data_IF_892612947169
#
_entry.id   IF_892612947169
#
_cell.length_a   1.000
_cell.length_b   1.000
_cell.length_c   1.000
_cell.angle_alpha   90.00
_cell.angle_beta   90.00
_cell.angle_gamma   90.00
#
_symmetry.space_group_name_H-M   'P 1'
#
loop_
_entity.id
_entity.type
_entity.pdbx_description
1 polymer ?
#
# COMPACT_ATOMS: atom_id res chain seq x y z
N UNK A 1 -15.05 -11.47 -19.24
CA UNK A 1 -14.42 -10.39 -19.22
C UNK A 1 -15.79 -9.48 -19.60
N UNK A 2 -16.60 -9.16 -20.70
CA UNK A 2 -17.23 -7.87 -21.05
C UNK A 2 -18.08 -7.61 -20.06
N UNK A 3 -18.87 -8.57 -19.32
CA UNK A 3 -19.66 -8.55 -18.34
C UNK A 3 -19.37 -7.64 -16.47
N UNK A 4 -18.01 -8.09 -16.85
CA UNK A 4 -17.07 -7.57 -15.36
C UNK A 4 -17.28 -5.92 -15.96
N UNK A 5 -16.58 -5.58 -17.21
CA UNK A 5 -16.54 -4.34 -17.34
C UNK A 5 -18.05 -3.67 -17.44
N UNK A 6 -19.12 -4.04 -17.60
CA UNK A 6 -20.17 -3.36 -17.76
C UNK A 6 -20.94 -3.23 -16.46
N UNK A 7 -20.26 -3.94 -15.03
CA UNK A 7 -20.56 -3.92 -14.38
C UNK A 7 -20.03 -2.85 -13.51
N UNK A 8 -19.16 -2.68 -13.71
CA UNK A 8 -17.68 -1.52 -13.14
C UNK A 8 -17.89 -0.22 -13.78
N UNK A 9 -18.93 -0.15 -15.23
CA UNK A 9 -18.97 1.00 -15.93
C UNK A 9 -20.84 1.35 -15.16
N UNK A 10 -21.50 0.70 -14.66
CA UNK A 10 -22.54 0.79 -14.44
C UNK A 10 -23.05 1.97 -12.86
N UNK A 11 -21.64 0.96 -12.06
CA UNK A 11 -20.95 1.35 -10.95
C UNK A 11 -21.14 3.21 -10.75
N UNK A 12 -20.88 3.87 -12.03
CA UNK A 12 -20.21 5.20 -11.93
C UNK A 12 -19.12 5.83 -12.22
N UNK A 13 -18.21 7.09 -12.30
CA UNK A 13 -17.96 7.87 -12.16
C UNK A 13 -16.52 7.52 -11.08
N UNK A 14 -16.19 6.29 -11.12
CA UNK A 14 -15.61 5.65 -10.22
C UNK A 14 -14.21 6.06 -10.17
N UNK A 15 -13.48 6.65 -11.36
CA UNK A 15 -11.92 7.34 -11.93
C UNK A 15 -11.03 7.98 -11.05
N UNK A 16 -12.26 8.70 -10.80
CA UNK A 16 -11.12 9.90 -9.52
C UNK A 16 -10.77 9.27 -7.98
N UNK A 17 -11.91 8.39 -7.30
CA UNK A 17 -11.38 8.30 -6.19
C UNK A 17 -10.73 6.83 -6.19
N UNK A 18 -10.46 5.93 -7.24
CA UNK A 18 -9.80 5.33 -8.03
C UNK A 18 -8.19 5.63 -7.93
N UNK A 19 -8.36 6.66 -8.51
CA UNK A 19 -6.57 7.26 -8.82
C UNK A 19 -6.01 7.64 -7.38
N UNK A 20 -6.85 8.05 -6.67
CA UNK A 20 -6.74 8.43 -5.15
C UNK A 20 -5.88 6.58 -4.35
N UNK A 21 -6.68 5.85 -4.40
CA UNK A 21 -6.83 5.14 -3.74
C UNK A 21 -5.43 4.24 -4.14
N UNK A 22 -5.43 4.20 -5.54
CA UNK A 22 -3.62 3.69 -6.35
C UNK A 22 -2.82 4.59 -5.39
N UNK A 23 -2.73 5.50 -5.44
CA UNK A 23 -1.58 6.74 -4.87
C UNK A 23 -1.27 6.11 -3.75
N UNK A 24 -2.47 6.22 -2.77
CA UNK A 24 -2.01 5.85 -1.23
C UNK A 24 -1.76 4.37 -1.46
N UNK A 25 -2.36 3.44 -2.05
CA UNK A 25 -1.67 2.25 -1.93
C UNK A 25 -0.51 1.94 -2.21
N UNK A 26 0.23 2.48 -3.26
CA UNK A 26 1.49 2.88 -3.65
C UNK A 26 2.75 3.27 -2.64
N UNK A 27 1.58 4.23 -2.15
CA UNK A 27 2.30 5.14 -0.79
C UNK A 27 2.61 4.23 0.13
N UNK A 28 1.98 3.58 0.86
CA UNK A 28 1.86 2.44 1.54
C UNK A 28 2.38 1.60 1.37
N UNK A 29 2.34 0.85 -0.34
CA UNK A 29 3.59 -0.34 -0.22
C UNK A 29 5.20 0.75 -0.26
N UNK A 30 5.50 1.35 -0.43
CA UNK A 30 7.04 2.19 -0.66
C UNK A 30 7.23 2.14 0.88
N UNK A 31 6.39 3.07 1.95
CA UNK A 31 6.76 2.81 3.12
C UNK A 31 6.90 1.59 3.85
N UNK A 32 6.00 0.57 3.37
CA UNK A 32 5.69 -0.76 3.90
C UNK A 32 7.43 -1.38 3.18
N UNK A 33 8.28 -1.05 2.17
CA UNK A 33 9.11 -2.02 1.49
C UNK A 33 10.55 -1.22 2.60
N UNK A 34 9.94 0.38 2.87
CA UNK A 34 11.18 0.76 3.42
C UNK A 34 11.19 0.40 5.03
N UNK A 35 10.55 -0.38 5.28
CA UNK A 35 10.18 -0.41 6.88
C UNK A 35 11.53 -1.85 6.94
N UNK A 36 11.73 -3.15 6.08
CA UNK A 36 12.82 -3.66 5.73
C UNK A 36 14.20 -3.07 5.55
N UNK A 37 14.29 -2.00 4.81
CA UNK A 37 15.57 -1.58 4.65
C UNK A 37 15.89 -0.88 5.57
N UNK A 38 15.16 0.10 6.28
CA UNK A 38 15.70 0.91 7.62
C UNK A 38 15.84 -0.15 9.18
N UNK A 39 15.50 -1.49 8.75
CA UNK A 39 15.75 -3.05 9.53
C UNK A 39 17.12 -2.98 10.01
N UNK A 40 17.68 -3.13 8.67
CA UNK A 40 19.06 -3.90 8.65
C UNK A 40 19.90 -2.22 9.14
N UNK A 41 20.34 -1.11 9.24
CA UNK A 41 20.71 -0.65 10.32
C UNK A 41 20.80 -0.55 11.68
N UNK A 42 19.27 -0.77 11.78
CA UNK A 42 19.45 -1.67 13.50
C UNK A 42 19.60 -2.59 13.86
N UNK A 43 19.63 -3.77 12.92
CA UNK A 43 20.34 -5.11 13.21
C UNK A 43 21.69 -5.12 13.29
N UNK A 44 22.37 -4.31 12.61
CA UNK A 44 23.94 -4.08 12.14
C UNK A 44 24.59 -3.27 13.69
N UNK A 45 23.58 -2.20 13.95
CA UNK A 45 24.07 -1.82 15.27
C UNK A 45 23.56 -2.64 16.83
N UNK A 46 23.02 -3.24 16.69
CA UNK A 46 22.75 -3.96 17.67
C UNK A 46 23.93 -5.13 17.60
N UNK A 47 23.73 -6.05 16.59
CA UNK A 47 24.87 -7.17 16.21
C UNK A 47 26.39 -6.58 16.11
N UNK A 48 26.72 -5.93 14.99
CA UNK A 48 28.12 -5.59 14.46
C UNK A 48 28.76 -5.47 15.62
N UNK A 49 28.49 -4.84 16.95
CA UNK A 49 29.84 -5.22 18.00
C UNK A 49 30.18 -6.74 18.47
N UNK A 50 29.89 -8.19 17.50
CA UNK A 50 30.47 -9.48 17.64
C UNK A 50 31.61 -8.80 16.75
N UNK A 51 31.94 -8.25 16.07
CA UNK A 51 33.41 -8.15 15.23
C UNK A 51 34.23 -6.76 14.76
N UNK A 52 34.84 -7.01 15.32
CA UNK A 52 35.98 -5.16 14.97
C UNK A 52 35.59 -4.81 13.70
N UNK A 53 35.66 -3.63 13.23
CA UNK A 53 35.26 -2.84 11.94
C UNK A 53 33.54 -2.81 11.81
N UNK A 54 33.08 -1.66 11.78
CA UNK A 54 31.91 -0.88 11.76
C UNK A 54 32.14 -0.60 10.62
N UNK A 55 32.07 -1.45 9.68
CA UNK A 55 31.57 -1.50 8.03
C UNK A 55 29.80 -0.59 7.78
N UNK A 56 30.03 0.59 7.32
CA UNK A 56 28.93 1.05 7.30
C UNK A 56 28.52 0.31 5.98
N UNK A 57 27.69 -1.05 6.58
CA UNK A 57 27.60 -2.10 5.11
C UNK A 57 26.11 -1.93 5.19
N UNK A 58 24.98 -1.91 6.09
CA UNK A 58 23.34 -1.88 5.74
C UNK A 58 23.53 -0.47 5.34
N UNK A 59 23.64 0.38 5.26
CA UNK A 59 23.82 1.96 3.67
C UNK A 59 25.07 1.84 3.25
N UNK A 60 24.73 1.02 2.02
CA UNK A 60 25.59 1.23 1.58
C UNK A 60 26.00 2.99 0.67
N UNK A 61 26.49 3.68 1.74
CA UNK A 61 27.01 4.91 0.67
C UNK A 61 27.96 4.49 0.60
N UNK A 62 28.10 4.62 -0.51
CA UNK A 62 29.83 4.53 -1.27
C UNK A 62 30.67 5.62 -0.53
N UNK A 63 31.80 4.68 -0.23
CA UNK A 63 32.77 5.32 0.24
C UNK A 63 33.29 6.59 -0.54
N UNK A 64 32.45 7.77 -0.51
CA UNK A 64 33.45 8.91 -1.26
C UNK A 64 33.86 10.11 0.13
N UNK A 65 35.09 10.14 0.72
CA UNK A 65 35.68 10.85 1.28
C UNK A 65 35.68 12.07 1.14
N UNK A 66 34.43 12.36 1.55
CA UNK A 66 34.35 13.65 2.10
C UNK A 66 33.42 14.14 3.08
N UNK A 67 33.83 15.37 3.87
CA UNK A 67 32.68 15.94 4.90
C UNK A 67 31.63 16.07 4.73
N UNK A 68 31.13 15.84 5.97
CA UNK A 68 29.49 15.28 6.34
C UNK A 68 29.22 17.39 5.10
N UNK A 69 28.99 17.26 3.72
CA UNK A 69 27.92 18.12 3.27
C UNK A 69 27.07 17.59 2.87
N UNK A 70 25.98 18.84 3.34
CA UNK A 70 24.38 18.59 2.74
C UNK A 70 24.20 18.48 1.86
N UNK A 71 23.34 17.08 1.46
CA UNK A 71 22.74 17.11 -0.13
C UNK A 71 22.92 18.01 -1.08
N UNK A 72 23.11 17.89 -2.09
CA UNK A 72 22.24 18.49 -3.03
C UNK A 72 20.84 18.01 -3.29
N UNK A 73 19.71 18.47 -3.25
CA UNK A 73 18.38 18.42 -3.37
C UNK A 73 17.98 17.28 -5.05
N UNK A 74 18.22 16.04 -4.98
CA UNK A 74 17.85 15.17 -6.18
C UNK A 74 16.49 14.21 -6.22
N UNK A 75 15.26 14.09 -7.09
CA UNK A 75 14.33 13.42 -6.91
C UNK A 75 14.44 12.32 -7.12
N UNK A 76 15.56 11.65 -6.28
CA UNK A 76 16.12 9.98 -6.59
C UNK A 76 15.56 9.25 -4.80
N UNK A 77 15.47 8.39 -4.67
CA UNK A 77 15.56 6.76 -3.50
C UNK A 77 17.00 7.12 -2.81
N UNK A 78 17.97 7.59 -3.58
CA UNK A 78 19.53 7.74 -3.35
C UNK A 78 19.34 8.90 -2.13
N UNK A 79 18.83 9.89 -2.66
CA UNK A 79 19.29 11.16 -1.91
C UNK A 79 18.60 11.21 -0.26
N UNK A 80 17.67 10.16 -0.04
CA UNK A 80 16.81 9.80 0.83
C UNK A 80 17.62 9.39 2.01
N UNK A 81 18.40 7.84 1.19
CA UNK A 81 19.56 7.75 1.93
C UNK A 81 20.84 8.45 2.17
N UNK A 82 21.67 9.11 1.93
CA UNK A 82 22.29 10.18 2.02
C UNK A 82 21.77 10.92 2.87
N UNK A 83 20.86 11.41 2.81
CA UNK A 83 20.07 12.40 3.86
C UNK A 83 19.88 11.69 5.12
N UNK A 84 19.26 10.41 5.08
CA UNK A 84 19.41 10.01 6.71
C UNK A 84 20.71 9.62 7.09
N UNK A 85 21.55 9.23 6.08
CA UNK A 85 23.51 9.12 6.72
C UNK A 85 24.03 10.17 7.03
N UNK A 86 23.54 11.46 6.38
CA UNK A 86 23.90 12.27 7.10
C UNK A 86 23.00 12.82 8.62
N UNK A 87 22.21 12.51 8.91
CA UNK A 87 21.73 12.80 10.19
C UNK A 87 22.08 11.53 11.12
N UNK A 88 22.53 10.29 10.43
CA UNK A 88 22.53 9.34 11.63
C UNK A 88 24.05 9.56 11.80
N UNK A 89 25.26 10.00 10.86
CA UNK A 89 26.58 10.33 11.25
C UNK A 89 26.97 11.23 12.25
N UNK A 90 25.77 12.49 11.93
CA UNK A 90 25.60 13.62 12.86
C UNK A 90 25.10 12.91 14.18
N UNK A 91 23.87 12.54 14.66
CA UNK A 91 23.98 11.84 15.66
C UNK A 91 24.56 11.01 16.70
N UNK A 92 25.54 9.96 16.11
CA UNK A 92 26.63 9.10 16.10
C UNK A 92 27.59 9.99 16.34
N UNK A 93 27.95 10.79 16.19
CA UNK A 93 29.29 11.65 16.88
C UNK A 93 28.92 12.17 17.67
N UNK A 94 27.31 12.94 18.14
CA UNK A 94 27.19 13.83 18.91
C UNK A 94 26.63 12.79 20.74
N UNK A 95 25.90 11.71 20.45
CA UNK A 95 25.41 10.93 21.45
C UNK A 95 25.63 9.50 21.42
N UNK A 96 26.42 9.14 20.80
CA UNK A 96 27.42 7.69 20.37
C UNK A 96 26.35 6.72 20.39
N UNK A 97 26.00 5.36 20.93
CA UNK A 97 25.72 4.20 19.72
C UNK A 97 24.07 4.22 20.33
N UNK A 98 23.37 4.72 21.60
CA UNK A 98 22.46 4.49 22.37
C UNK A 98 21.81 6.07 21.51
N UNK A 99 22.36 6.89 21.16
CA UNK A 99 21.63 7.96 20.81
C UNK A 99 21.17 7.72 19.14
N UNK A 100 22.17 6.69 18.28
CA UNK A 100 21.54 6.41 17.03
C UNK A 100 20.80 4.87 17.03
N UNK A 101 20.82 4.59 18.21
CA UNK A 101 19.77 3.15 18.38
C UNK A 101 18.35 4.38 18.51
N UNK A 102 18.14 4.76 19.02
CA UNK A 102 16.93 6.20 19.68
C UNK A 102 16.40 6.15 18.26
N UNK A 103 17.66 7.00 17.27
CA UNK A 103 16.87 7.68 16.12
C UNK A 103 16.77 6.55 15.41
N UNK A 104 17.24 5.53 15.16
CA UNK A 104 16.81 4.45 13.93
C UNK A 104 15.45 3.60 14.47
N UNK A 105 15.73 3.45 15.67
CA UNK A 105 13.96 2.95 16.23
C UNK A 105 12.81 4.22 16.27
N UNK A 106 13.40 5.14 16.19
CA UNK A 106 12.08 6.12 15.78
C UNK A 106 12.11 6.55 14.16
N UNK A 107 12.49 6.49 13.48
CA UNK A 107 12.55 6.23 12.39
C UNK A 107 11.68 5.08 11.76
N UNK A 108 12.21 4.22 12.14
CA UNK A 108 11.06 2.44 12.41
C UNK A 108 10.04 3.19 12.55
N UNK A 109 9.59 3.25 13.64
CA UNK A 109 8.48 3.88 14.52
C UNK A 109 7.70 4.71 13.46
N UNK A 110 8.14 5.42 13.38
CA UNK A 110 7.70 6.93 12.39
C UNK A 110 6.74 6.06 10.74
N UNK A 111 8.11 5.61 10.00
CA UNK A 111 7.90 4.74 9.13
C UNK A 111 6.50 4.07 8.82
N UNK A 112 7.02 2.96 9.80
CA UNK A 112 5.65 2.10 10.07
C UNK A 112 3.62 2.56 10.17
N UNK A 113 4.40 3.61 11.27
CA UNK A 113 2.64 4.60 11.31
C UNK A 113 2.92 5.04 10.30
N UNK A 114 3.26 5.99 9.20
CA UNK A 114 2.86 6.19 8.09
C UNK A 114 2.40 5.41 7.06
N UNK A 115 3.17 4.20 6.70
CA UNK A 115 2.81 2.70 6.13
C UNK A 115 1.41 2.87 6.61
N UNK A 116 0.94 2.17 8.05
CA UNK A 116 -0.29 2.26 8.55
C UNK A 116 -1.30 3.18 8.04
N UNK A 117 -1.20 4.54 8.43
CA UNK A 117 -1.69 5.37 7.95
C UNK A 117 -2.37 5.73 6.19
N UNK A 118 -1.67 5.56 5.59
CA UNK A 118 -1.62 5.49 3.79
C UNK A 118 -2.51 4.09 3.53
N UNK A 119 -2.08 2.44 4.37
CA UNK A 119 -3.13 1.89 3.67
C UNK A 119 -4.74 1.94 4.14
N UNK A 120 -4.65 2.11 6.15
CA UNK A 120 -5.71 2.87 6.69
C UNK A 120 -6.50 3.38 5.44
N UNK A 121 -6.07 4.86 4.78
CA UNK A 121 -6.60 5.94 4.01
C UNK A 121 -7.16 5.17 2.81
N UNK A 122 -6.35 3.88 2.10
CA UNK A 122 -6.67 3.57 0.94
C UNK A 122 -7.28 2.89 1.12
N UNK A 123 -7.67 1.88 2.42
CA UNK A 123 -8.95 1.09 2.75
C UNK A 123 -10.06 2.15 2.73
N UNK A 124 -10.19 2.91 3.58
CA UNK A 124 -11.33 3.57 3.60
C UNK A 124 -12.18 4.07 2.48
N UNK A 125 -11.35 4.72 1.28
CA UNK A 125 -11.70 5.04 -0.03
C UNK A 125 -12.40 4.01 -0.55
N UNK A 126 -11.74 2.64 -0.78
CA UNK A 126 -12.22 1.54 -1.03
C UNK A 126 -13.54 0.74 -0.31
N UNK A 127 -13.69 1.09 0.67
CA UNK A 127 -14.91 1.05 1.92
C UNK A 127 -15.97 1.68 1.23
N UNK A 128 -15.83 3.21 0.77
CA UNK A 128 -16.87 4.16 0.64
C UNK A 128 -17.00 3.89 -0.99
N UNK A 129 -16.08 3.88 -1.87
CA UNK A 129 -16.61 2.85 -2.93
C UNK A 129 -17.78 1.75 -3.07
N UNK A 130 -16.48 0.59 -2.31
CA UNK A 130 -17.81 -0.69 -2.21
C UNK A 130 -19.51 -0.40 -1.92
N UNK A 131 -19.46 0.64 -0.73
CA UNK A 131 -20.85 0.97 -0.28
C UNK A 131 -21.91 1.79 -1.03
N UNK A 132 -21.25 2.47 -2.21
CA UNK A 132 -21.87 3.61 -2.95
C UNK A 132 -21.91 2.53 -4.43
N UNK A 133 -21.48 1.44 -4.50
CA UNK A 133 -21.70 0.65 -5.38
C UNK A 133 -22.90 -0.28 -5.05
N UNK A 134 -22.86 -1.14 -4.27
CA UNK A 134 -23.66 -1.75 -3.87
C UNK A 134 -25.54 -0.44 -3.86
N UNK A 135 -25.09 0.25 -3.20
CA UNK A 135 -26.17 1.50 -3.04
C UNK A 135 -26.98 1.56 -4.60
N UNK A 136 -26.07 1.72 -5.57
CA UNK A 136 -26.41 1.93 -7.12
C UNK A 136 -26.88 0.84 -7.20
N UNK A 137 -26.48 -0.54 -7.41
CA UNK A 137 -26.70 -2.12 -8.08
C UNK A 137 -28.51 -2.19 -7.38
N UNK A 138 -28.89 -2.11 -5.83
CA UNK A 138 -29.55 -2.28 -5.50
C UNK A 138 -31.18 -1.31 -5.76
N UNK A 139 -30.20 -0.11 -5.86
CA UNK A 139 -31.13 0.86 -6.63
C UNK A 139 -31.67 1.36 -7.99
N UNK A 140 -30.99 0.32 -8.65
CA UNK A 140 -31.32 0.24 -9.97
C UNK A 140 -32.17 -1.18 -10.48
N UNK A 141 -31.24 -1.87 -9.90
CA UNK A 141 -32.28 -3.27 -9.65
C UNK A 141 -33.81 -2.84 -9.28
N UNK A 142 -33.82 -2.30 -7.85
CA UNK A 142 -35.27 -1.85 -7.39
C UNK A 142 -36.10 -1.20 -8.68
N UNK A 143 -35.72 -0.11 -9.29
CA UNK A 143 -36.40 0.48 -9.80
C UNK A 143 -36.95 -0.26 -11.04
N UNK A 144 -35.99 -1.27 -11.95
CA UNK A 144 -36.03 -2.50 -12.87
C UNK A 144 -36.98 -2.92 -12.66
N UNK A 145 -37.61 -3.81 -11.29
CA UNK A 145 -38.51 -4.65 -10.55
C UNK A 145 -39.90 -3.87 -10.05
N UNK A 146 -39.83 -2.71 -9.94
CA UNK A 146 -40.89 -1.72 -9.69
C UNK A 146 -41.68 -1.55 -11.52
N UNK A 147 -41.28 -1.38 -12.35
CA UNK A 147 -41.69 -0.95 -13.39
C UNK A 147 -42.03 -2.57 -14.35
N UNK A 148 -41.81 -3.84 -13.91
CA UNK A 148 -42.51 -4.92 -14.67
C UNK A 148 -44.02 -5.14 -13.89
N UNK A 149 -44.86 -5.45 -15.33
CA UNK A 149 -46.21 -5.90 -15.25
C UNK A 149 -46.29 -7.10 -14.23
N UNK A 150 -48.04 -6.81 -13.69
CA UNK A 150 -48.22 -7.65 -12.88
C UNK A 150 -48.25 -9.63 -13.30
N UNK A 151 -47.97 -9.82 -14.26
CA UNK A 151 -48.06 -11.01 -14.91
C UNK A 151 -46.38 -11.39 -14.12
N UNK A 152 -45.53 -10.56 -14.37
CA UNK A 152 -44.23 -11.00 -13.91
C UNK A 152 -44.06 -11.14 -12.52
N UNK A 153 -44.77 -10.50 -11.68
CA UNK A 153 -45.01 -10.82 -10.11
C UNK A 153 -45.80 -12.25 -9.80
N UNK A 154 -46.35 -12.35 -10.51
CA UNK A 154 -47.48 -13.64 -10.55
C UNK A 154 -46.71 -15.21 -10.71
N UNK A 155 -45.33 -14.98 -11.42
CA UNK A 155 -44.58 -16.17 -11.98
C UNK A 155 -43.46 -16.07 -10.99
N UNK A 156 -43.22 -15.33 -10.34
CA UNK A 156 -41.76 -15.07 -9.65
C UNK A 156 -42.16 -15.21 -7.61
N UNK A 157 -41.79 -15.94 -7.11
CA UNK A 157 -41.43 -15.61 -5.39
C UNK A 157 -41.11 -14.62 -5.12
N UNK A 158 -41.90 -13.62 -4.63
CA UNK A 158 -41.08 -12.68 -3.56
C UNK A 158 -39.80 -12.78 -2.53
N UNK A 159 -39.19 -14.17 -2.17
CA UNK A 159 -38.68 -14.61 -1.74
C UNK A 159 -37.19 -14.58 -2.48
N UNK A 160 -37.61 -14.89 -3.83
CA UNK A 160 -36.40 -14.84 -4.72
C UNK A 160 -35.93 -13.58 -5.22
N UNK A 161 -36.89 -12.73 -5.40
CA UNK A 161 -36.41 -11.40 -5.60
C UNK A 161 -35.83 -10.85 -4.23
N UNK A 162 -36.22 -10.74 -3.09
CA UNK A 162 -35.53 -10.37 -2.24
C UNK A 162 -33.78 -11.14 -2.17
N UNK A 163 -33.67 -12.06 -2.61
CA UNK A 163 -32.63 -12.74 -2.42
C UNK A 163 -31.71 -12.08 -3.31
N UNK A 164 -31.93 -11.98 -4.55
CA UNK A 164 -31.44 -11.56 -5.86
C UNK A 164 -30.69 -9.98 -5.54
N UNK A 165 -32.11 -9.26 -4.68
CA UNK A 165 -31.65 -7.61 -4.07
C UNK A 165 -30.67 -7.84 -3.40
N UNK A 166 -30.79 -8.82 -2.01
CA UNK A 166 -29.45 -9.13 -1.33
C UNK A 166 -28.54 -9.56 -1.52
N UNK A 167 -28.57 -11.37 -1.97
CA UNK A 167 -27.35 -11.68 -1.77
C UNK A 167 -26.81 -11.42 -3.01
N UNK A 168 -27.20 -12.02 -4.25
CA UNK A 168 -26.80 -11.88 -5.64
C UNK A 168 -26.02 -10.75 -5.78
N UNK A 169 -26.82 -9.46 -5.36
CA UNK A 169 -26.00 -7.78 -5.52
C UNK A 169 -24.81 -7.98 -4.71
N UNK A 170 -24.75 -8.67 -3.70
CA UNK A 170 -23.86 -8.64 -2.39
C UNK A 170 -22.17 -9.14 -2.80
N UNK A 171 -22.81 -10.79 -3.57
CA UNK A 171 -22.01 -11.26 -4.01
C UNK A 171 -21.05 -11.19 -5.31
N UNK A 172 -21.90 -9.99 -6.92
CA UNK A 172 -21.13 -9.64 -7.29
C UNK A 172 -20.41 -8.62 -7.05
N UNK A 173 -20.61 -7.57 -5.87
CA UNK A 173 -19.70 -6.55 -5.59
C UNK A 173 -18.79 -7.57 -4.91
N UNK A 174 -19.03 -8.25 -3.96
CA UNK A 174 -17.63 -9.03 -3.52
C UNK A 174 -16.53 -9.40 -4.72
N UNK A 175 -17.27 -9.72 -5.48
CA UNK A 175 -16.43 -10.52 -6.45
C UNK A 175 -15.98 -9.30 -7.49
N UNK A 176 -16.31 -8.41 -7.55
CA UNK A 176 -15.78 -7.34 -8.24
C UNK A 176 -15.33 -5.97 -7.76
N UNK A 177 -15.37 -6.10 -6.76
CA UNK A 177 -14.31 -4.85 -6.02
C UNK A 177 -13.45 -5.12 -5.95
N UNK A 178 -13.25 -6.71 -4.98
CA UNK A 178 -12.08 -7.43 -4.12
C UNK A 178 -11.44 -7.91 -5.74
N UNK A 179 -11.49 -8.54 -6.26
CA UNK A 179 -11.23 -8.72 -7.76
C UNK A 179 -10.11 -7.59 -8.07
N UNK A 180 -10.86 -6.61 -8.23
CA UNK A 180 -10.01 -4.99 -8.97
C UNK A 180 -9.20 -4.80 -7.92
N UNK A 181 -9.36 -4.83 -6.66
CA UNK A 181 -8.27 -4.24 -5.40
C UNK A 181 -7.72 -5.34 -5.54
N UNK A 182 -7.58 -6.27 -6.03
CA UNK A 182 -6.24 -7.45 -5.77
C UNK A 182 -5.39 -7.19 -7.12
N UNK A 183 -6.06 -7.15 -8.48
CA UNK A 183 -5.32 -6.71 -9.35
C UNK A 183 -4.58 -5.13 -9.69
N UNK A 184 -5.26 -4.26 -9.04
CA UNK A 184 -4.50 -3.05 -8.71
C UNK A 184 -2.93 -3.37 -7.47
N UNK A 185 -3.53 -4.36 -6.84
CA UNK A 185 -2.42 -3.84 -5.48
C UNK A 185 -1.43 -5.19 -5.58
N UNK A 186 -1.97 -6.39 -6.09
CA UNK A 186 -1.12 -7.14 -5.46
C UNK A 186 0.24 -7.54 -6.48
N UNK A 187 0.30 -6.27 -7.84
CA UNK A 187 1.20 -6.58 -8.60
C UNK A 187 2.25 -5.55 -8.27
N UNK A 188 1.75 -4.82 -7.68
CA UNK A 188 2.33 -3.71 -7.58
C UNK A 188 3.45 -3.99 -6.09
N UNK A 189 2.63 -4.81 -5.14
CA UNK A 189 3.49 -5.49 -4.02
C UNK A 189 4.56 -6.58 -4.75
N UNK A 190 3.90 -7.28 -5.16
CA UNK A 190 4.78 -8.00 -5.63
C UNK A 190 5.89 -8.04 -6.15
N UNK A 191 5.90 -6.83 -7.17
CA UNK A 191 7.18 -6.03 -7.91
C UNK A 191 7.88 -5.48 -7.07
N UNK A 192 7.02 -4.83 -5.93
CA UNK A 192 8.19 -4.04 -4.83
C UNK A 192 8.86 -4.96 -4.15
N UNK A 193 8.33 -6.07 -3.51
CA UNK A 193 9.32 -6.85 -2.96
C UNK A 193 10.26 -7.79 -3.68
N UNK A 194 9.91 -8.05 -4.46
CA UNK A 194 11.33 -8.75 -5.49
C UNK A 194 12.12 -8.11 -5.71
N UNK A 195 11.54 -6.72 -5.86
CA UNK A 195 12.85 -5.86 -6.63
C UNK A 195 14.03 -5.37 -5.32
N UNK A 196 13.40 -5.28 -3.95
CA UNK A 196 13.74 -5.56 -2.98
C UNK A 196 14.40 -6.37 -2.58
N UNK A 197 14.30 -7.65 -2.69
CA UNK A 197 15.08 -8.99 -2.97
C UNK A 197 16.20 -9.28 -3.39
N UNK A 198 16.08 -8.56 -5.05
CA UNK A 198 16.91 -8.84 -5.99
C UNK A 198 18.72 -7.50 -5.45
N UNK A 199 17.61 -6.58 -5.00
CA UNK A 199 18.63 -5.32 -4.54
C UNK A 199 19.23 -5.88 -3.38
N UNK A 200 19.02 -6.70 -2.48
CA UNK A 200 19.69 -7.03 -1.34
C UNK A 200 20.60 -8.07 -1.45
N UNK A 201 20.45 -8.62 -1.88
CA UNK A 201 21.20 -10.70 -2.41
C UNK A 201 20.56 -11.32 -3.92
N UNK A 202 21.18 -11.08 -4.78
CA UNK A 202 20.77 -11.92 -6.21
C UNK A 202 21.03 -13.27 -5.99
N UNK A 203 22.43 -13.50 -5.07
CA UNK A 203 22.51 -14.98 -5.02
C UNK A 203 21.35 -15.82 -4.13
N UNK A 204 20.77 -15.34 -3.55
CA UNK A 204 19.75 -15.58 -2.51
C UNK A 204 18.20 -15.99 -3.29
N UNK A 205 17.99 -15.38 -4.00
CA UNK A 205 16.91 -14.97 -4.68
C UNK A 205 16.97 -15.73 -5.97
#
# INVERSE_FOLDING_TARGET
>A
MKTYWRLLAMAGPLSAPMSKYLLLTLLGIVFGVANFTLLIPLLDLIFGAAGDSVSSAGVAISSASKAPTFPEFRWSVDYAKEVFGYYFEGIMAAYGRQGALAFVCAGVGISILLANVFRFAAQKILNRLRSRLIYRLRQDLYLQVMQQDISFFHHRRKGDLISVLSNDVTEIEGSVVNTMHVLLREPFLILAYVSLLLMLSPALT
#
